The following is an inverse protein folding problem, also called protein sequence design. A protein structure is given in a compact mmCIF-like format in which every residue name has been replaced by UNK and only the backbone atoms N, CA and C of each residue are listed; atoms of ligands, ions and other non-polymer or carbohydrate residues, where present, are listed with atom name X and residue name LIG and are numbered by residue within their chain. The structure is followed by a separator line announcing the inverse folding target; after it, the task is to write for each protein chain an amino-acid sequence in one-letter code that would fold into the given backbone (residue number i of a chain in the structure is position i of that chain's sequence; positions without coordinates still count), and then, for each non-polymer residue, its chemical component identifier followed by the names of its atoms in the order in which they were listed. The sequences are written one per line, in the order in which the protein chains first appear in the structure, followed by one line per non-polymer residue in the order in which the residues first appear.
data_IF_542858223604
#
_entry.id   IF_542858223604
#
_cell.length_a   1.000
_cell.length_b   1.000
_cell.length_c   1.000
_cell.angle_alpha   90.00
_cell.angle_beta   90.00
_cell.angle_gamma   90.00
#
_symmetry.space_group_name_H-M   'P 1'
#
loop_
_entity.id
_entity.type
_entity.pdbx_description
1 polymer ?
#
# COMPACT_ATOMS: atom_id res chain seq x y z
N UNK A 1 -28.90 -20.90 23.70
CA UNK A 1 -29.81 -20.71 22.59
C UNK A 1 -30.72 -21.54 22.02
N UNK A 2 -31.62 -21.20 21.84
CA UNK A 2 -32.89 -22.47 20.86
C UNK A 2 -32.86 -22.10 19.30
N UNK A 3 -31.99 -22.57 18.27
CA UNK A 3 -32.07 -22.39 16.88
C UNK A 3 -33.18 -23.24 16.25
N UNK A 4 -33.92 -22.13 15.79
CA UNK A 4 -35.35 -23.06 15.30
C UNK A 4 -35.33 -22.37 13.96
N UNK A 5 -33.98 -22.21 12.62
CA UNK A 5 -33.76 -21.96 11.31
C UNK A 5 -33.35 -22.67 10.72
N UNK A 6 -33.90 -23.63 9.71
CA UNK A 6 -33.11 -23.92 8.87
C UNK A 6 -32.14 -23.30 8.05
N UNK A 7 -31.24 -23.90 7.23
CA UNK A 7 -30.05 -23.07 6.90
C UNK A 7 -30.88 -22.00 5.37
N UNK A 8 -31.95 -22.53 4.89
CA UNK A 8 -32.90 -21.38 3.84
C UNK A 8 -33.50 -20.44 5.08
N UNK A 9 -33.47 -20.26 5.88
CA UNK A 9 -34.07 -19.30 6.97
C UNK A 9 -35.37 -19.62 7.26
N UNK A 10 -35.85 -21.05 6.56
CA UNK A 10 -37.31 -20.99 7.07
C UNK A 10 -37.37 -21.83 8.15
N UNK A 11 -38.31 -22.10 9.28
CA UNK A 11 -38.28 -22.54 10.37
C UNK A 11 -38.55 -23.97 10.92
N UNK A 12 -36.93 -24.43 11.36
CA UNK A 12 -37.06 -26.17 11.52
C UNK A 12 -38.28 -26.94 12.77
N UNK A 13 -38.03 -28.08 12.84
CA UNK A 13 -38.94 -28.41 14.07
C UNK A 13 -38.93 -27.82 15.78
N UNK A 14 -38.37 -26.77 16.11
CA UNK A 14 -38.33 -25.79 17.58
C UNK A 14 -39.02 -24.57 16.65
N UNK A 15 -39.87 -24.93 15.60
CA UNK A 15 -40.87 -23.64 15.36
C UNK A 15 -42.29 -24.14 15.59
N UNK A 16 -42.10 -25.24 15.93
CA UNK A 16 -43.72 -25.73 16.37
C UNK A 16 -44.63 -25.67 14.74
N UNK A 17 -45.61 -25.54 15.12
CA UNK A 17 -46.63 -25.09 14.12
C UNK A 17 -46.22 -24.12 12.84
N UNK A 18 -45.37 -23.59 13.07
CA UNK A 18 -44.50 -22.96 11.84
C UNK A 18 -43.74 -23.91 11.37
N UNK A 19 -43.35 -24.83 11.62
CA UNK A 19 -42.24 -25.68 10.73
C UNK A 19 -42.57 -25.82 9.36
N UNK A 20 -41.20 -25.06 8.18
CA UNK A 20 -41.16 -25.18 7.11
C UNK A 20 -41.49 -23.75 6.19
N UNK A 21 -42.37 -22.67 7.15
CA UNK A 21 -42.48 -21.87 6.82
C UNK A 21 -41.39 -20.40 6.94
N UNK A 22 -41.91 -20.18 5.63
CA UNK A 22 -40.50 -18.62 5.44
C UNK A 22 -40.60 -17.38 6.46
N UNK A 23 -39.62 -17.10 7.21
CA UNK A 23 -39.49 -16.44 8.52
C UNK A 23 -40.01 -15.20 8.36
N UNK A 24 -40.32 -14.35 7.07
CA UNK A 24 -41.10 -13.42 6.87
C UNK A 24 -42.64 -13.57 6.84
N UNK A 25 -43.20 -14.74 6.62
CA UNK A 25 -44.37 -15.00 6.76
C UNK A 25 -45.00 -15.69 8.52
N UNK A 26 -44.13 -16.26 8.84
CA UNK A 26 -44.26 -15.96 10.23
C UNK A 26 -44.12 -14.92 10.99
N UNK A 27 -43.58 -14.11 11.04
CA UNK A 27 -43.54 -12.42 11.73
C UNK A 27 -44.84 -12.27 11.42
N UNK A 28 -45.46 -11.95 10.19
CA UNK A 28 -46.97 -11.79 10.44
C UNK A 28 -47.75 -12.66 11.18
N UNK A 29 -47.54 -13.70 11.10
CA UNK A 29 -48.62 -15.17 11.28
C UNK A 29 -48.21 -14.94 13.16
N UNK A 30 -47.17 -15.01 13.30
CA UNK A 30 -47.02 -14.85 14.95
C UNK A 30 -47.42 -13.51 15.82
N UNK A 31 -47.42 -12.34 15.08
CA UNK A 31 -48.10 -11.19 15.59
C UNK A 31 -49.67 -11.08 16.12
N UNK A 32 -50.25 -12.05 14.49
CA UNK A 32 -51.61 -12.17 14.71
C UNK A 32 -51.91 -12.96 16.00
N UNK A 33 -50.95 -14.14 16.00
CA UNK A 33 -51.42 -15.09 17.21
C UNK A 33 -51.21 -14.54 18.45
N UNK A 34 -50.35 -13.67 18.70
CA UNK A 34 -50.18 -13.25 20.13
C UNK A 34 -51.15 -12.35 20.50
N UNK A 35 -51.68 -11.44 19.50
CA UNK A 35 -53.04 -11.07 19.29
C UNK A 35 -54.36 -11.23 19.68
N UNK A 36 -54.37 -12.00 19.11
CA UNK A 36 -55.87 -13.36 19.74
C UNK A 36 -55.60 -13.99 20.68
N UNK A 37 -54.30 -14.14 21.32
CA UNK A 37 -54.26 -15.04 22.74
C UNK A 37 -54.29 -13.92 23.95
N UNK A 38 -54.47 -12.77 23.43
CA UNK A 38 -53.85 -11.31 24.81
C UNK A 38 -52.82 -11.08 25.15
N UNK A 39 -51.62 -12.21 24.44
CA UNK A 39 -49.93 -11.47 24.50
C UNK A 39 -49.54 -10.46 24.09
N UNK A 40 -50.30 -9.92 23.14
CA UNK A 40 -49.63 -8.80 22.54
C UNK A 40 -50.53 -7.63 23.17
N UNK A 41 -49.42 -6.68 23.83
CA UNK A 41 -49.85 -5.47 24.89
C UNK A 41 -50.11 -4.15 23.94
N UNK A 42 -48.85 -3.91 23.17
CA UNK A 42 -48.71 -2.94 22.03
C UNK A 42 -48.18 -3.28 21.58
N UNK A 43 -48.35 -2.36 19.99
CA UNK A 43 -47.08 -1.88 18.79
C UNK A 43 -46.69 -0.77 19.00
N UNK A 44 -45.35 -0.37 18.87
CA UNK A 44 -44.91 0.91 18.29
C UNK A 44 -44.60 0.72 17.28
N UNK A 45 -44.02 1.77 16.43
CA UNK A 45 -43.44 1.85 15.12
C UNK A 45 -41.92 2.31 15.74
N UNK A 46 -40.90 1.38 15.52
CA UNK A 46 -39.38 1.67 15.49
C UNK A 46 -38.75 1.55 14.51
N UNK A 47 -37.64 2.36 14.23
CA UNK A 47 -37.24 2.34 13.16
C UNK A 47 -35.42 1.78 13.92
N UNK A 48 -34.77 0.58 13.67
CA UNK A 48 -33.95 0.03 13.60
C UNK A 48 -32.87 -0.15 12.19
N UNK A 49 -31.68 -0.69 12.52
CA UNK A 49 -30.57 -1.04 11.36
C UNK A 49 -30.74 -2.52 11.38
N UNK A 50 -31.11 -3.25 9.97
CA UNK A 50 -31.29 -4.20 9.69
C UNK A 50 -30.18 -4.65 8.96
N UNK A 51 -29.51 -6.10 9.97
CA UNK A 51 -28.35 -6.62 9.07
C UNK A 51 -28.22 -7.40 7.67
N UNK A 52 -27.62 -6.91 6.81
CA UNK A 52 -27.85 -7.56 5.16
C UNK A 52 -26.93 -8.16 4.72
N UNK A 53 -26.77 -9.32 3.89
CA UNK A 53 -25.48 -9.79 3.59
C UNK A 53 -25.00 -9.25 2.50
N UNK A 54 -23.94 -8.56 2.62
CA UNK A 54 -23.19 -7.42 1.74
C UNK A 54 -23.11 -8.16 0.19
N UNK A 55 -23.32 -9.31 0.02
CA UNK A 55 -22.79 -9.90 -1.00
C UNK A 55 -24.54 -9.90 -1.42
N UNK A 56 -25.27 -10.68 -1.09
CA UNK A 56 -26.57 -10.93 -1.32
C UNK A 56 -28.00 -10.02 -1.16
N UNK A 57 -27.53 -9.01 -0.43
CA UNK A 57 -28.37 -7.80 0.49
C UNK A 57 -29.44 -8.81 1.33
N UNK A 58 -29.57 -10.36 1.04
CA UNK A 58 -30.60 -10.71 1.65
C UNK A 58 -30.77 -10.63 3.26
N UNK A 59 -31.58 -10.37 3.87
CA UNK A 59 -32.07 -9.90 5.18
C UNK A 59 -30.98 -11.34 6.25
N UNK A 60 -30.02 -11.04 7.01
CA UNK A 60 -29.57 -12.10 8.10
C UNK A 60 -30.21 -12.28 9.29
N UNK A 61 -30.07 -13.76 9.86
CA UNK A 61 -31.08 -14.22 10.47
C UNK A 61 -29.55 -14.70 11.78
N UNK A 62 -29.54 -14.35 13.04
CA UNK A 62 -28.62 -14.99 14.14
C UNK A 62 -28.71 -16.77 14.29
N UNK A 63 -27.48 -17.27 13.62
CA UNK A 63 -27.91 -18.74 13.88
C UNK A 63 -26.76 -19.02 13.90
N UNK A 64 -26.23 -20.17 15.16
CA UNK A 64 -25.54 -21.01 15.87
C UNK A 64 -25.09 -21.37 14.69
N UNK A 65 -23.31 -22.07 14.49
CA UNK A 65 -22.73 -22.95 13.53
C UNK A 65 -21.82 -23.37 13.94
N UNK A 66 -21.04 -24.19 13.10
CA UNK A 66 -19.56 -24.76 13.65
C UNK A 66 -18.72 -24.32 13.11
N UNK A 67 -17.70 -23.61 13.08
CA UNK A 67 -16.69 -22.55 12.73
C UNK A 67 -15.08 -23.15 13.19
N UNK A 68 -14.24 -22.68 12.44
CA UNK A 68 -12.83 -23.14 12.65
C UNK A 68 -12.57 -21.78 12.81
N UNK A 69 -11.73 -21.82 13.99
CA UNK A 69 -10.98 -20.90 14.95
C UNK A 69 -9.57 -21.31 14.90
N UNK A 70 -9.23 -20.13 14.86
CA UNK A 70 -7.17 -20.07 14.89
C UNK A 70 -7.29 -19.40 16.39
N UNK A 71 -6.94 -20.24 17.39
CA UNK A 71 -6.10 -19.34 18.80
C UNK A 71 -4.90 -18.67 18.35
N UNK A 72 -5.35 -16.92 18.64
CA UNK A 72 -4.56 -16.65 18.93
C UNK A 72 -3.24 -15.86 19.65
N UNK A 73 -3.54 -16.28 20.80
CA UNK A 73 -3.13 -15.61 22.52
C UNK A 73 -1.64 -16.16 22.35
N UNK A 74 -1.44 -17.32 22.00
CA UNK A 74 -0.01 -17.51 21.92
C UNK A 74 1.11 -16.81 20.88
N UNK A 75 -0.08 -16.93 19.65
CA UNK A 75 0.93 -16.84 18.15
C UNK A 75 1.14 -15.23 18.43
N UNK A 76 0.32 -14.53 18.83
CA UNK A 76 0.73 -12.83 19.02
C UNK A 76 1.56 -12.43 19.45
N UNK A 77 2.46 -13.20 20.58
CA UNK A 77 3.63 -12.61 21.72
C UNK A 77 4.55 -12.57 21.36
N UNK A 78 5.32 -12.77 20.12
CA UNK A 78 6.22 -12.76 18.95
C UNK A 78 6.14 -11.63 18.06
N UNK A 79 4.87 -11.07 17.50
CA UNK A 79 4.64 -10.10 17.25
C UNK A 79 4.46 -8.80 17.72
N UNK A 80 3.91 -8.54 18.89
CA UNK A 80 3.96 -7.89 19.91
C UNK A 80 4.96 -7.30 20.26
N UNK A 81 5.98 -8.16 20.25
CA UNK A 81 7.54 -7.77 20.86
C UNK A 81 8.40 -7.23 19.94
N UNK A 82 8.23 -7.84 19.00
CA UNK A 82 9.02 -7.16 17.05
C UNK A 82 8.97 -5.70 17.44
N UNK A 83 7.02 -5.28 16.56
CA UNK A 83 7.08 -4.17 17.18
C UNK A 83 7.02 -2.91 17.89
N UNK A 84 6.33 -3.40 19.00
CA UNK A 84 6.43 -2.35 20.27
C UNK A 84 7.36 -2.64 21.20
N UNK A 85 8.32 -3.85 21.55
CA UNK A 85 9.16 -3.71 22.51
C UNK A 85 10.89 -3.45 22.04
N UNK A 86 10.86 -4.21 21.20
CA UNK A 86 12.41 -4.75 20.93
C UNK A 86 12.79 -4.16 19.11
N UNK A 87 11.68 -2.95 18.56
CA UNK A 87 11.45 -2.41 17.67
C UNK A 87 11.79 -2.92 16.26
N UNK A 88 11.84 -4.05 16.36
CA UNK A 88 12.88 -4.86 15.33
C UNK A 88 11.91 -4.84 13.67
N UNK A 89 10.48 -4.35 14.52
CA UNK A 89 9.46 -3.97 13.05
C UNK A 89 9.13 -2.48 13.10
N UNK A 90 9.56 -1.42 12.49
CA UNK A 90 9.08 -0.38 12.30
C UNK A 90 7.63 0.36 11.84
N UNK A 91 7.09 0.75 12.28
CA UNK A 91 5.39 1.37 11.80
C UNK A 91 6.36 2.80 11.28
N UNK A 92 5.39 3.33 10.20
CA UNK A 92 5.46 4.38 9.33
C UNK A 92 4.37 5.30 9.59
N UNK A 93 3.98 6.32 9.77
CA UNK A 93 4.44 7.10 11.24
C UNK A 93 3.92 6.30 12.77
N UNK A 94 5.02 6.39 13.01
CA UNK A 94 4.92 6.13 14.36
C UNK A 94 3.69 5.76 15.18
N UNK A 95 3.21 7.21 14.99
CA UNK A 95 1.40 6.97 15.94
C UNK A 95 0.61 5.95 15.27
N UNK A 96 1.23 5.04 14.42
CA UNK A 96 0.14 3.68 14.28
C UNK A 96 0.41 2.64 15.25
N UNK A 97 1.53 2.92 15.93
CA UNK A 97 2.59 1.72 17.26
C UNK A 97 0.89 1.61 17.92
N UNK A 98 0.46 2.90 17.94
CA UNK A 98 -0.87 2.65 19.20
C UNK A 98 -1.81 1.82 19.10
N UNK A 99 -2.29 2.22 17.62
CA UNK A 99 -3.67 1.50 16.97
C UNK A 99 -2.74 -0.20 16.75
N UNK A 100 -1.82 -0.52 16.38
CA UNK A 100 -1.00 -1.63 16.67
C UNK A 100 -1.20 -2.68 17.95
N UNK A 101 -0.76 -1.71 19.11
CA UNK A 101 -0.75 -2.50 20.31
C UNK A 101 -2.18 -2.14 21.28
N UNK A 102 -3.33 -1.65 20.40
CA UNK A 102 -4.49 -1.76 20.66
C UNK A 102 -5.06 -2.85 20.06
N UNK A 103 -5.26 -3.09 19.30
CA UNK A 103 -5.84 -4.62 17.93
C UNK A 103 -4.90 -5.80 18.89
N UNK A 104 -3.51 -6.15 18.98
CA UNK A 104 -3.01 -6.79 19.33
C UNK A 104 -3.09 -7.28 20.50
N UNK A 105 -3.06 -6.79 21.79
CA UNK A 105 -2.97 -6.47 23.03
C UNK A 105 -5.08 -6.99 23.66
N UNK A 106 -5.77 -6.57 22.50
CA UNK A 106 -7.28 -7.23 22.75
C UNK A 106 -7.55 -8.42 21.42
N UNK A 107 -6.41 -9.15 21.25
CA UNK A 107 -7.04 -10.04 20.06
C UNK A 107 -7.82 -11.09 20.78
N UNK A 108 -8.71 -11.41 19.71
CA UNK A 108 -9.29 -12.54 19.81
C UNK A 108 -9.67 -13.89 18.75
N UNK A 109 -9.27 -15.33 19.34
CA UNK A 109 -9.71 -15.82 18.25
C UNK A 109 -10.04 -15.53 17.20
N UNK A 110 -9.47 -15.88 15.74
CA UNK A 110 -9.51 -15.85 14.30
C UNK A 110 -10.54 -16.66 13.54
N UNK A 111 -11.63 -16.55 13.37
CA UNK A 111 -12.75 -17.05 12.35
C UNK A 111 -12.01 -17.71 11.24
N UNK A 112 -11.76 -18.43 10.65
CA UNK A 112 -10.72 -18.20 9.35
C UNK A 112 -11.83 -19.16 8.69
N UNK A 113 -13.49 -19.55 9.10
CA UNK A 113 -14.26 -20.45 7.65
C UNK A 113 -15.16 -19.50 6.86
N UNK A 114 -15.27 -19.25 6.09
CA UNK A 114 -16.34 -18.60 5.02
C UNK A 114 -17.22 -19.39 4.69
N UNK A 115 -18.83 -19.04 4.38
CA UNK A 115 -19.59 -19.69 4.11
C UNK A 115 -19.81 -19.42 2.48
N UNK A 116 -18.45 -19.58 1.88
CA UNK A 116 -18.52 -19.18 0.28
C UNK A 116 -18.45 -20.42 -0.56
N UNK A 117 -19.38 -19.92 -1.63
CA UNK A 117 -18.86 -21.06 -3.06
C UNK A 117 -17.84 -21.24 -3.48
N UNK A 118 -17.18 -20.06 -3.60
CA UNK A 118 -15.86 -20.21 -4.47
C UNK A 118 -15.07 -19.69 -3.53
N UNK A 119 -13.90 -20.38 -3.42
CA UNK A 119 -12.34 -19.80 -2.02
C UNK A 119 -11.58 -21.28 -2.40
N UNK A 120 -10.94 -20.72 -1.10
CA UNK A 120 -10.11 -22.27 -1.00
C UNK A 120 -10.23 -23.04 0.13
N UNK A 121 -11.11 -24.45 -0.03
CA UNK A 121 -11.86 -24.58 0.62
C UNK A 121 -11.39 -25.37 1.98
N UNK A 122 -11.54 -25.20 2.98
CA UNK A 122 -10.67 -26.30 3.82
C UNK A 122 -10.49 -27.55 4.13
N UNK A 123 -9.13 -27.94 3.94
CA UNK A 123 -8.58 -28.92 3.74
C UNK A 123 -8.87 -29.83 5.22
N UNK A 124 -9.83 -29.76 5.42
CA UNK A 124 -10.45 -30.89 6.98
C UNK A 124 -11.48 -31.68 6.30
N UNK A 125 -11.16 -33.38 6.41
CA UNK A 125 -11.77 -34.03 6.32
C UNK A 125 -12.27 -34.76 7.33
N UNK A 126 -13.94 -35.02 7.20
CA UNK A 126 -14.31 -35.37 8.47
C UNK A 126 -14.60 -37.37 8.10
N UNK A 127 -14.46 -37.91 9.24
CA UNK A 127 -14.65 -39.20 8.65
C UNK A 127 -15.47 -39.88 9.83
N UNK A 128 -16.36 -39.00 10.73
CA UNK A 128 -17.56 -39.70 11.42
C UNK A 128 -18.56 -38.17 12.27
N UNK A 129 -19.10 -38.47 13.12
CA UNK A 129 -19.98 -36.90 13.81
C UNK A 129 -19.26 -36.75 14.54
N UNK A 130 -18.76 -37.30 15.49
CA UNK A 130 -17.95 -36.45 16.59
C UNK A 130 -16.80 -35.40 16.45
N UNK A 131 -16.93 -34.13 17.40
CA UNK A 131 -16.47 -32.89 17.11
C UNK A 131 -14.92 -33.29 16.60
N UNK A 132 -14.09 -34.34 16.87
CA UNK A 132 -12.76 -34.60 16.99
C UNK A 132 -12.64 -35.44 15.58
N UNK A 133 -13.59 -36.13 15.42
CA UNK A 133 -13.58 -36.89 13.78
C UNK A 133 -13.03 -36.13 12.71
N UNK A 134 -12.31 -35.62 12.35
CA UNK A 134 -11.63 -34.74 11.43
C UNK A 134 -10.03 -34.96 11.05
N UNK A 135 -9.47 -35.34 10.26
CA UNK A 135 -7.69 -34.79 9.28
C UNK A 135 -7.80 -33.53 8.95
N UNK A 136 -6.48 -33.39 8.93
CA UNK A 136 -6.24 -32.30 7.87
C UNK A 136 -5.10 -32.90 6.96
N UNK A 137 -6.01 -32.96 5.87
CA UNK A 137 -4.73 -33.25 4.97
C UNK A 137 -5.01 -32.46 2.94
N UNK A 138 -3.39 -32.38 2.78
CA UNK A 138 -3.69 -32.34 1.33
C UNK A 138 -4.53 -32.69 0.24
N UNK A 139 -4.65 -33.85 0.07
CA UNK A 139 -5.25 -34.64 -0.70
C UNK A 139 -6.14 -35.82 0.09
N UNK A 140 -7.42 -36.13 -0.64
CA UNK A 140 -8.54 -37.36 -0.12
C UNK A 140 -7.52 -38.38 0.57
N UNK A 141 -6.53 -39.17 -0.71
CA UNK A 141 -5.70 -39.94 -0.47
C UNK A 141 -4.51 -39.71 0.31
N UNK A 142 -4.15 -39.20 1.44
CA UNK A 142 -3.45 -38.78 2.41
C UNK A 142 -4.93 -38.41 3.75
N UNK A 143 -5.69 -37.73 3.38
CA UNK A 143 -6.88 -37.76 4.26
C UNK A 143 -7.18 -39.22 4.86
N UNK A 144 -7.28 -40.44 3.64
CA UNK A 144 -7.82 -41.51 4.16
C UNK A 144 -6.85 -42.21 5.26
N UNK A 145 -5.24 -42.25 4.90
CA UNK A 145 -4.51 -42.47 5.73
C UNK A 145 -4.34 -42.37 7.13
N UNK A 146 -4.31 -40.60 7.41
CA UNK A 146 -4.78 -40.15 8.70
C UNK A 146 -5.44 -40.34 9.37
N UNK A 147 -7.23 -40.48 8.68
CA UNK A 147 -8.60 -40.77 8.83
C UNK A 147 -8.44 -42.80 9.69
N UNK A 148 -7.63 -43.31 8.94
CA UNK A 148 -7.45 -44.69 9.53
C UNK A 148 -6.78 -44.91 10.74
N UNK A 149 -5.46 -43.98 10.76
CA UNK A 149 -4.34 -44.08 11.84
C UNK A 149 -5.04 -43.48 12.74
N UNK A 150 -6.00 -42.10 13.33
CA UNK A 150 -6.53 -41.40 14.08
C UNK A 150 -8.11 -42.20 14.46
N UNK A 151 -9.14 -43.12 13.74
CA UNK A 151 -9.94 -44.10 14.02
C UNK A 151 -9.48 -45.12 14.45
N UNK A 152 -8.30 -45.52 14.07
CA UNK A 152 -7.93 -47.22 14.57
C UNK A 152 -9.28 -48.21 13.75
N UNK A 153 -9.71 -47.45 12.39
CA UNK A 153 -10.53 -48.11 11.70
C UNK A 153 -10.07 -48.47 10.35
N UNK A 154 -9.32 -49.45 9.75
CA UNK A 154 -8.75 -50.18 8.45
C UNK A 154 -9.38 -50.05 7.29
N UNK A 155 -11.14 -50.44 7.82
CA UNK A 155 -11.66 -50.34 6.35
C UNK A 155 -12.60 -49.13 5.97
N UNK A 156 -11.94 -47.79 6.83
CA UNK A 156 -12.73 -46.67 6.12
C UNK A 156 -11.86 -46.97 4.49
N UNK A 157 -13.11 -45.63 3.64
CA UNK A 157 -12.87 -45.79 2.33
C UNK A 157 -12.44 -44.59 2.13
N UNK A 158 -12.52 -43.80 0.75
CA UNK A 158 -12.81 -42.04 0.22
C UNK A 158 -14.11 -41.75 0.68
N UNK A 159 -14.57 -42.43 0.04
CA UNK A 159 -16.31 -42.40 0.06
C UNK A 159 -16.68 -42.10 1.46
N UNK A 160 -16.47 -42.54 2.43
CA UNK A 160 -16.38 -42.04 4.06
C UNK A 160 -16.28 -40.95 4.70
N UNK A 161 -14.70 -40.00 3.78
CA UNK A 161 -14.68 -38.79 4.37
C UNK A 161 -15.31 -37.57 3.63
N UNK A 162 -16.18 -37.06 4.28
CA UNK A 162 -16.44 -35.55 3.72
C UNK A 162 -15.56 -34.77 4.09
N UNK A 163 -15.15 -33.62 2.83
CA UNK A 163 -14.57 -32.56 3.12
C UNK A 163 -15.54 -31.48 3.55
N UNK A 164 -14.47 -30.43 4.67
CA UNK A 164 -15.42 -28.92 4.62
C UNK A 164 -15.83 -28.67 3.98
N UNK A 165 -17.27 -28.13 4.13
CA UNK A 165 -17.88 -27.35 2.17
C UNK A 165 -17.45 -25.81 2.74
N UNK A 166 -16.62 -25.60 3.64
CA UNK A 166 -16.24 -23.82 3.69
C UNK A 166 -14.93 -23.46 3.25
N UNK A 167 -15.13 -22.01 2.81
CA UNK A 167 -13.70 -21.91 2.41
C UNK A 167 -12.77 -20.92 3.65
N UNK A 168 -11.42 -21.25 3.09
CA UNK A 168 -10.61 -20.30 4.28
C UNK A 168 -11.00 -18.96 3.64
N UNK A 169 -10.72 -17.92 5.13
CA UNK A 169 -10.44 -16.37 5.48
C UNK A 169 -9.74 -16.02 3.93
N UNK A 170 -9.59 -14.86 3.24
CA UNK A 170 -8.64 -14.40 2.40
C UNK A 170 -7.54 -14.33 2.52
N UNK A 171 -7.82 -13.47 3.98
CA UNK A 171 -6.55 -13.15 4.90
C UNK A 171 -5.74 -14.44 5.50
N UNK A 172 -6.14 -15.80 5.49
CA UNK A 172 -5.17 -16.77 5.71
C UNK A 172 -5.20 -17.40 5.29
N UNK A 173 -4.66 -16.81 3.78
CA UNK A 173 -4.17 -17.05 2.74
C UNK A 173 -3.04 -16.13 2.61
N UNK A 174 -3.59 -14.90 2.44
CA UNK A 174 -2.35 -13.76 2.38
C UNK A 174 -1.87 -13.73 3.07
N UNK A 175 -2.09 -13.51 4.49
CA UNK A 175 -0.84 -13.34 5.13
C UNK A 175 0.49 -14.47 5.21
N UNK A 176 0.51 -15.70 4.31
CA UNK A 176 1.76 -16.11 3.82
C UNK A 176 2.26 -15.48 2.32
N UNK A 177 2.04 -14.37 2.33
CA UNK A 177 2.78 -13.79 1.20
C UNK A 177 3.97 -13.17 0.86
N UNK A 178 4.74 -13.23 2.07
CA UNK A 178 6.01 -12.25 2.21
C UNK A 178 6.68 -13.75 2.08
N UNK A 179 6.26 -14.92 2.40
CA UNK A 179 7.15 -16.35 2.24
C UNK A 179 6.46 -16.88 0.75
N UNK A 180 5.19 -16.99 0.35
CA UNK A 180 5.06 -17.54 -0.53
C UNK A 180 5.08 -17.02 -2.28
N UNK A 181 5.13 -15.91 -2.69
CA UNK A 181 5.99 -14.73 -3.47
C UNK A 181 7.12 -14.98 -3.55
N UNK A 182 7.96 -16.14 -2.64
CA UNK A 182 9.17 -16.35 -3.61
C UNK A 182 9.06 -18.00 -2.89
N UNK A 183 8.52 -18.64 -3.40
CA UNK A 183 8.22 -20.19 -2.98
C UNK A 183 8.95 -20.80 -1.61
N UNK A 184 8.66 -19.44 -0.33
CA UNK A 184 9.76 -20.19 0.54
C UNK A 184 8.85 -21.18 1.77
N UNK A 185 7.12 -21.23 0.99
CA UNK A 185 6.17 -22.21 2.11
C UNK A 185 6.80 -23.20 1.56
N UNK A 186 6.94 -24.14 0.04
CA UNK A 186 7.63 -25.30 -0.50
C UNK A 186 9.10 -25.68 -0.53
N UNK A 187 9.62 -24.30 -0.51
CA UNK A 187 11.05 -24.39 -1.05
C UNK A 187 11.91 -23.75 -0.28
N UNK A 188 11.86 -23.56 1.49
CA UNK A 188 12.28 -22.28 2.23
C UNK A 188 14.16 -22.09 1.84
N UNK A 189 14.75 -23.07 0.97
CA UNK A 189 16.10 -23.35 0.53
C UNK A 189 16.11 -22.38 -0.31
N UNK A 190 15.61 -21.90 -1.35
CA UNK A 190 15.87 -21.57 -2.38
C UNK A 190 16.17 -20.19 -2.29
N UNK A 191 17.23 -19.75 -3.26
CA UNK A 191 17.95 -18.65 -3.56
C UNK A 191 16.76 -17.56 -3.32
N UNK A 192 16.18 -16.94 -4.06
CA UNK A 192 14.96 -15.84 -3.87
C UNK A 192 14.75 -15.82 -2.73
N UNK A 193 14.48 -16.95 -1.68
CA UNK A 193 13.75 -17.06 -0.66
C UNK A 193 15.08 -16.16 0.62
N UNK A 194 15.83 -16.97 0.52
CA UNK A 194 16.86 -16.58 0.94
C UNK A 194 17.46 -14.97 1.01
N UNK A 195 17.43 -14.61 -0.10
CA UNK A 195 17.93 -13.01 -0.42
C UNK A 195 16.60 -12.24 -0.07
N UNK A 196 15.90 -12.63 -0.96
CA UNK A 196 14.91 -11.63 -0.34
C UNK A 196 13.75 -11.53 1.14
N UNK A 197 13.69 -12.31 1.78
CA UNK A 197 13.20 -12.80 3.14
C UNK A 197 14.10 -12.51 3.82
N UNK A 198 14.21 -11.75 5.15
CA UNK A 198 13.23 -11.01 5.28
C UNK A 198 12.73 -9.77 4.43
N UNK A 199 11.91 -8.81 3.81
CA UNK A 199 12.14 -7.44 2.84
C UNK A 199 12.24 -6.83 3.76
N UNK A 200 13.00 -5.55 3.14
CA UNK A 200 12.89 -4.61 3.73
C UNK A 200 12.22 -3.37 4.02
N UNK A 201 11.20 -3.04 3.09
CA UNK A 201 9.92 -1.79 3.13
C UNK A 201 8.53 -2.93 2.86
N UNK A 202 7.51 -2.19 3.95
CA UNK A 202 5.93 -3.03 3.40
C UNK A 202 5.68 -1.53 3.30
N UNK A 203 4.86 -1.08 2.17
CA UNK A 203 3.80 0.14 1.88
C UNK A 203 2.52 -0.50 1.68
N UNK A 204 1.63 -0.16 2.58
CA UNK A 204 -0.01 -0.41 2.31
C UNK A 204 -0.45 0.88 3.18
N UNK A 205 -1.70 0.73 3.16
CA UNK A 205 -2.93 1.44 3.89
C UNK A 205 -3.20 1.10 5.37
N UNK A 206 -3.98 1.74 6.17
CA UNK A 206 -3.34 1.93 7.37
C UNK A 206 -4.89 0.78 7.70
N UNK A 207 -5.58 0.70 6.62
CA UNK A 207 -6.93 0.25 6.83
C UNK A 207 -7.49 -1.32 6.91
N UNK A 208 -5.88 -1.73 6.05
CA UNK A 208 -5.17 -3.32 6.77
C UNK A 208 -4.28 -3.28 7.50
N UNK A 209 -3.85 -2.22 8.08
CA UNK A 209 -2.56 -2.91 9.32
C UNK A 209 -3.25 -3.92 10.24
N UNK A 210 -4.45 -3.98 10.86
CA UNK A 210 -4.69 -5.60 11.30
C UNK A 210 -5.08 -6.70 10.23
N UNK A 211 -5.67 -6.28 9.58
CA UNK A 211 -6.00 -7.87 8.78
C UNK A 211 -5.06 -8.38 8.11
N UNK A 212 -4.19 -7.66 7.60
CA UNK A 212 -3.18 -7.68 6.78
C UNK A 212 -1.32 -7.97 7.31
N UNK A 213 -1.29 -6.74 7.74
CA UNK A 213 0.22 -7.02 7.91
C UNK A 213 0.35 -7.55 9.75
N UNK A 214 -0.40 -6.97 10.99
CA UNK A 214 -0.30 -7.61 11.97
C UNK A 214 -0.14 -9.21 11.54
N UNK A 215 -0.83 -9.80 11.07
CA UNK A 215 -1.20 -10.92 10.34
C UNK A 215 0.22 -11.43 9.65
N UNK A 216 0.48 -11.02 9.00
CA UNK A 216 2.31 -11.42 8.18
C UNK A 216 2.89 -11.32 8.91
N UNK A 217 3.41 -10.52 9.90
CA UNK A 217 4.11 -10.51 11.10
C UNK A 217 3.78 -12.20 12.20
N UNK A 218 2.60 -12.32 12.42
CA UNK A 218 2.47 -13.56 13.12
C UNK A 218 2.66 -14.72 12.14
N UNK A 219 2.25 -14.88 10.95
CA UNK A 219 3.18 -16.47 9.94
C UNK A 219 4.46 -15.90 9.92
N UNK A 220 5.01 -14.86 9.83
CA UNK A 220 6.22 -15.08 9.65
C UNK A 220 7.31 -15.48 11.33
N UNK A 221 6.71 -15.27 12.07
CA UNK A 221 7.13 -15.88 13.19
C UNK A 221 6.89 -16.99 13.54
N UNK A 222 5.36 -17.56 13.37
CA UNK A 222 5.12 -18.99 12.79
C UNK A 222 6.32 -20.35 12.58
N UNK A 223 6.55 -19.46 11.19
CA UNK A 223 6.71 -20.63 10.23
C UNK A 223 7.99 -20.54 10.20
N UNK A 224 9.15 -19.37 10.32
CA UNK A 224 10.10 -19.21 10.25
C UNK A 224 11.02 -19.09 11.31
N UNK A 225 10.03 -18.08 12.42
CA UNK A 225 11.07 -17.39 13.71
C UNK A 225 11.69 -16.10 13.05
N UNK A 226 11.56 -15.93 11.74
CA UNK A 226 11.53 -14.92 11.58
C UNK A 226 10.67 -13.40 11.50
N UNK A 227 11.16 -12.16 11.29
CA UNK A 227 10.49 -11.00 11.27
C UNK A 227 10.24 -10.88 9.61
N UNK A 228 9.14 -10.81 8.81
CA UNK A 228 8.85 -10.77 7.14
C UNK A 228 9.23 -9.51 6.45
N UNK A 229 9.25 -8.55 7.12
CA UNK A 229 10.08 -7.26 7.02
C UNK A 229 10.30 -6.28 7.83
N UNK A 230 11.51 -5.18 7.67
CA UNK A 230 12.00 -4.63 8.53
C UNK A 230 11.13 -3.01 8.62
N UNK A 231 10.37 -2.82 7.71
CA UNK A 231 9.79 -1.03 8.11
C UNK A 231 8.22 -1.58 7.07
N UNK A 232 7.25 -0.60 8.04
CA UNK A 232 6.10 -1.03 7.24
C UNK A 232 5.38 0.61 7.00
N UNK A 233 5.33 1.43 5.73
CA UNK A 233 5.09 2.28 5.30
C UNK A 233 3.55 2.52 5.65
N UNK A 234 2.86 3.39 6.05
CA UNK A 234 1.76 3.29 6.31
C UNK A 234 0.64 4.69 5.39
N UNK A 235 0.62 4.53 4.41
CA UNK A 235 0.21 5.78 3.10
C UNK A 235 -1.04 6.27 3.57
N UNK A 236 -1.64 7.22 3.28
CA UNK A 236 -2.95 7.62 3.77
C UNK A 236 -3.98 7.10 2.40
N UNK A 237 -5.61 7.36 2.94
CA UNK A 237 -6.36 6.88 2.01
C UNK A 237 -6.96 7.95 1.11
N UNK A 238 -7.31 7.51 -0.20
CA UNK A 238 -7.64 8.64 -0.55
C UNK A 238 -9.32 8.78 -0.71
N UNK A 239 -9.50 10.16 -0.77
CA UNK A 239 -10.69 10.78 -0.19
C UNK A 239 -11.10 11.92 -1.32
N UNK A 240 -12.33 11.57 -1.86
CA UNK A 240 -13.12 12.87 -2.46
C UNK A 240 -12.88 14.44 -1.66
N UNK A 241 -13.30 15.52 -2.23
CA UNK A 241 -13.64 16.63 -1.70
C UNK A 241 -15.02 16.70 -0.25
N UNK A 242 -15.34 16.09 -0.30
CA UNK A 242 -16.31 15.35 1.00
C UNK A 242 -15.89 15.00 1.90
N UNK A 243 -14.32 14.64 2.23
CA UNK A 243 -13.65 13.53 2.94
C UNK A 243 -14.45 12.37 2.81
N UNK A 244 -15.39 11.66 2.14
CA UNK A 244 -15.85 9.99 1.77
C UNK A 244 -14.06 9.58 1.46
N UNK A 245 -14.31 8.06 1.67
CA UNK A 245 -13.53 7.16 1.14
C UNK A 245 -14.03 7.10 -0.40
N UNK A 246 -12.97 6.77 -1.51
CA UNK A 246 -13.28 6.88 -2.66
C UNK A 246 -13.49 5.11 -2.84
N UNK A 247 -14.35 4.85 -3.99
CA UNK A 247 -15.03 3.58 -4.18
C UNK A 247 -15.71 3.77 -5.41
N UNK A 248 -14.98 2.30 -5.86
CA UNK A 248 -16.01 1.99 -7.53
C UNK A 248 -17.86 2.01 -7.15
N UNK A 249 -18.13 1.76 -6.00
CA UNK A 249 -19.80 1.61 -5.72
C UNK A 249 -20.05 2.90 -5.90
N UNK A 250 -19.47 4.15 -4.85
CA UNK A 250 -20.02 5.48 -4.62
C UNK A 250 -19.92 6.14 -6.32
N UNK A 251 -19.45 5.57 -6.92
CA UNK A 251 -18.65 6.35 -7.91
C UNK A 251 -17.99 7.97 -8.05
N UNK A 252 -17.29 7.75 -7.19
CA UNK A 252 -17.01 9.09 -6.50
C UNK A 252 -15.22 9.22 -6.70
N UNK A 253 -14.75 7.84 -7.17
CA UNK A 253 -13.37 7.70 -7.82
C UNK A 253 -13.07 7.98 -9.43
N UNK A 254 -11.93 9.02 -9.78
CA UNK A 254 -11.88 9.31 -10.98
C UNK A 254 -11.16 7.71 -11.69
N UNK A 255 -11.17 8.18 -13.05
CA UNK A 255 -10.81 7.18 -13.89
C UNK A 255 -9.22 7.29 -13.76
N UNK A 256 -8.31 5.91 -13.36
CA UNK A 256 -6.99 6.56 -14.01
C UNK A 256 -6.36 6.69 -14.73
N UNK A 257 -6.79 5.76 -16.36
CA UNK A 257 -6.50 6.07 -17.14
C UNK A 257 -6.83 7.48 -18.03
N UNK A 258 -7.85 7.89 -17.70
CA UNK A 258 -8.33 9.49 -17.93
C UNK A 258 -7.65 10.37 -17.58
N UNK A 259 -6.75 10.31 -15.97
CA UNK A 259 -5.91 11.03 -15.04
C UNK A 259 -4.66 11.08 -15.99
N UNK A 260 -4.36 9.91 -16.38
CA UNK A 260 -3.16 9.81 -17.26
C UNK A 260 -2.80 10.52 -18.84
N UNK A 261 -4.10 10.02 -19.50
CA UNK A 261 -4.21 10.60 -20.53
C UNK A 261 -4.55 12.26 -20.54
N UNK A 262 -4.84 12.89 -19.66
CA UNK A 262 -5.05 14.27 -19.48
C UNK A 262 -3.40 15.20 -18.90
N UNK A 263 -2.93 14.31 -17.98
CA UNK A 263 -1.98 15.11 -16.76
C UNK A 263 -0.63 14.02 -17.14
N UNK A 264 -0.47 13.02 -18.14
CA UNK A 264 0.77 12.33 -18.00
C UNK A 264 0.91 11.55 -16.49
N UNK A 265 1.69 10.50 -17.06
CA UNK A 265 1.31 9.38 -15.61
C UNK A 265 2.43 10.06 -14.67
N UNK A 266 3.62 10.96 -14.88
CA UNK A 266 4.09 11.64 -13.98
C UNK A 266 3.96 12.66 -13.27
N UNK A 267 2.69 13.48 -14.23
CA UNK A 267 1.84 14.60 -13.95
C UNK A 267 1.25 13.73 -12.49
N UNK A 268 0.19 12.74 -12.40
CA UNK A 268 -0.55 12.51 -11.70
C UNK A 268 0.56 12.42 -10.43
N UNK A 269 1.37 11.05 -10.68
CA UNK A 269 2.10 11.10 -9.66
C UNK A 269 2.89 12.05 -8.72
N UNK A 270 3.28 13.15 -9.10
CA UNK A 270 3.64 14.23 -8.98
C UNK A 270 2.73 14.69 -7.79
N UNK A 271 1.22 15.12 -8.51
CA UNK A 271 0.55 15.58 -8.00
C UNK A 271 -0.41 14.67 -6.41
N UNK A 272 -0.19 13.22 -6.44
CA UNK A 272 -0.56 12.22 -5.64
C UNK A 272 0.45 12.47 -4.31
N UNK A 273 1.79 12.43 -4.77
CA UNK A 273 2.57 12.62 -4.07
C UNK A 273 2.50 13.76 -3.04
N UNK A 274 2.42 15.54 -3.77
CA UNK A 274 2.35 16.42 -3.01
C UNK A 274 1.01 16.50 -2.10
N UNK A 275 0.15 15.43 -2.41
CA UNK A 275 -0.91 15.77 -1.51
C UNK A 275 -0.90 15.09 -0.30
N UNK A 276 0.03 13.49 0.12
CA UNK A 276 0.06 12.78 0.64
C UNK A 276 1.05 13.15 1.68
N UNK A 277 0.71 13.96 3.09
CA UNK A 277 1.46 13.75 4.06
C UNK A 277 1.47 12.12 4.63
N UNK A 278 2.30 11.82 4.70
CA UNK A 278 2.62 10.49 5.92
C UNK A 278 1.67 9.92 6.98
N UNK A 279 1.00 9.16 6.31
CA UNK A 279 -0.70 8.66 7.37
C UNK A 279 -1.66 9.15 7.52
N UNK A 280 -1.17 10.42 6.49
CA UNK A 280 -2.83 11.09 6.99
C UNK A 280 -3.51 11.31 5.28
N UNK A 281 -5.23 11.30 5.47
CA UNK A 281 -5.88 10.53 4.50
C UNK A 281 -5.42 11.79 3.45
N UNK A 282 -5.53 11.47 1.96
CA UNK A 282 -5.55 12.37 0.77
C UNK A 282 -6.45 13.21 0.35
N UNK A 283 -6.77 14.36 0.61
CA UNK A 283 -7.77 14.49 -0.27
C UNK A 283 -7.32 14.92 -1.83
N UNK A 284 -7.67 14.04 -2.58
CA UNK A 284 -7.82 14.08 -4.21
C UNK A 284 -7.90 15.31 -4.91
N UNK A 285 -7.39 16.17 -5.70
CA UNK A 285 -7.78 17.07 -6.28
C UNK A 285 -6.74 17.14 -7.78
N UNK A 286 -7.64 17.16 -8.91
CA UNK A 286 -6.85 17.33 -10.24
C UNK A 286 -6.20 18.75 -10.57
N UNK A 287 -6.31 19.39 -9.66
CA UNK A 287 -5.65 20.66 -10.04
C UNK A 287 -4.04 20.36 -9.81
N UNK A 288 -3.97 19.45 -8.24
CA UNK A 288 -2.46 19.31 -8.09
C UNK A 288 -1.42 18.08 -9.04
N UNK A 289 -2.40 17.04 -9.89
CA UNK A 289 -2.18 16.41 -11.38
C UNK A 289 -1.98 17.42 -12.43
N UNK A 290 -2.22 18.56 -12.80
CA UNK A 290 -2.21 19.97 -13.21
C UNK A 290 -0.68 20.96 -12.70
N UNK A 291 -0.55 20.75 -11.25
CA UNK A 291 0.47 21.33 -11.05
C UNK A 291 1.84 20.09 -11.70
N UNK A 292 1.75 18.73 -11.23
CA UNK A 292 2.49 18.11 -11.92
C UNK A 292 3.12 17.91 -13.17
N UNK A 293 1.82 17.94 -14.34
CA UNK A 293 2.09 18.35 -15.38
C UNK A 293 3.22 19.36 -15.85
N UNK A 294 2.47 20.61 -15.11
CA UNK A 294 3.34 22.11 -15.93
C UNK A 294 4.54 21.81 -14.80
N UNK A 295 5.37 21.30 -13.63
CA UNK A 295 6.36 20.92 -13.49
C UNK A 295 7.00 19.99 -14.33
N UNK A 296 6.56 18.94 -14.71
CA UNK A 296 7.39 17.95 -15.93
C UNK A 296 7.56 19.25 -17.08
N UNK A 297 6.57 19.93 -17.54
CA UNK A 297 6.39 20.42 -18.72
C UNK A 297 7.83 21.22 -18.82
N UNK A 298 7.94 21.79 -17.24
CA UNK A 298 9.02 22.96 -16.94
C UNK A 298 10.79 22.78 -17.03
N UNK A 299 10.76 21.51 -16.54
CA UNK A 299 11.61 20.56 -16.52
C UNK A 299 11.91 20.11 -18.38
N UNK A 300 10.96 19.68 -19.22
CA UNK A 300 11.07 19.38 -20.79
C UNK A 300 11.65 20.53 -20.99
N UNK A 301 11.05 22.23 -21.00
CA UNK A 301 11.46 22.90 -21.71
C UNK A 301 13.03 23.24 -21.07
N UNK A 302 13.74 23.31 -19.87
CA UNK A 302 14.41 23.57 -19.81
C UNK A 302 15.64 22.82 -20.36
N UNK A 303 15.31 21.54 -20.62
CA UNK A 303 16.21 20.55 -21.25
C UNK A 303 16.10 20.94 -22.93
N UNK A 304 15.05 21.39 -23.31
CA UNK A 304 15.06 22.08 -25.25
C UNK A 304 15.87 22.91 -24.92
N UNK A 305 15.67 23.95 -24.02
CA UNK A 305 16.71 25.43 -24.15
C UNK A 305 18.09 24.78 -24.14
N UNK A 306 18.31 24.19 -22.77
CA UNK A 306 19.55 23.82 -23.31
C UNK A 306 20.57 23.09 -24.08
N UNK A 307 19.73 22.06 -25.20
CA UNK A 307 19.80 21.57 -26.17
C UNK A 307 20.14 22.01 -27.54
N UNK A 308 19.35 23.71 -27.33
CA UNK A 308 19.15 24.58 -28.65
C UNK A 308 20.48 25.55 -28.44
N UNK A 309 21.27 25.54 -27.72
CA UNK A 309 22.11 26.71 -27.66
C UNK A 309 23.74 25.84 -28.35
N UNK A 310 24.34 26.93 -29.30
CA UNK A 310 25.46 26.48 -29.74
C UNK A 310 26.74 26.57 -28.78
N UNK A 311 27.97 25.49 -29.11
CA UNK A 311 28.70 25.72 -28.26
C UNK A 311 29.85 26.37 -28.80
N UNK A 312 30.88 27.09 -28.36
CA UNK A 312 32.13 27.54 -29.16
C UNK A 312 33.46 27.33 -28.05
N UNK A 313 34.16 26.86 -28.34
CA UNK A 313 35.40 26.51 -27.40
C UNK A 313 36.12 27.35 -27.34
N UNK A 314 35.86 28.70 -28.17
CA UNK A 314 37.02 29.54 -28.38
C UNK A 314 36.69 30.75 -27.16
N UNK A 315 35.37 30.32 -26.43
CA UNK A 315 35.38 31.36 -25.41
C UNK A 315 35.10 31.51 -24.78
N UNK A 316 36.06 32.34 -23.20
CA UNK A 316 36.38 31.87 -21.83
C UNK A 316 34.91 32.33 -21.33
N UNK A 317 35.05 31.08 -19.95
CA UNK A 317 33.60 31.53 -19.05
C UNK A 317 33.59 32.41 -18.59
N UNK A 318 32.58 33.12 -18.62
CA UNK A 318 31.95 34.44 -17.88
C UNK A 318 32.07 34.19 -16.58
N UNK A 319 32.47 35.17 -15.66
CA UNK A 319 32.66 34.88 -14.22
C UNK A 319 31.24 34.90 -13.45
N UNK A 320 30.32 35.37 -13.73
CA UNK A 320 28.53 35.61 -13.77
C UNK A 320 28.40 33.67 -13.51
N UNK A 321 28.75 33.44 -15.07
CA UNK A 321 28.39 31.64 -14.79
C UNK A 321 29.40 30.87 -13.94
N UNK A 322 30.44 30.92 -13.81
CA UNK A 322 31.24 30.45 -12.68
C UNK A 322 30.39 30.55 -11.47
N UNK A 323 30.37 32.01 -10.73
CA UNK A 323 29.62 31.69 -9.52
C UNK A 323 28.56 30.81 -9.75
N UNK A 324 27.70 31.30 -10.70
CA UNK A 324 25.98 30.52 -10.44
C UNK A 324 26.14 29.41 -10.10
N UNK A 325 27.32 28.63 -11.31
CA UNK A 325 27.82 27.30 -10.76
C UNK A 325 27.76 26.82 -9.50
N UNK A 326 29.18 27.33 -9.63
CA UNK A 326 29.52 26.84 -8.03
C UNK A 326 28.34 27.03 -6.92
N UNK A 327 28.24 27.98 -6.86
CA UNK A 327 26.53 28.19 -5.81
C UNK A 327 25.57 27.01 -5.89
N UNK A 328 25.08 26.79 -7.39
CA UNK A 328 24.67 25.87 -7.53
C UNK A 328 24.60 24.48 -7.17
N UNK A 329 25.74 24.08 -7.34
CA UNK A 329 26.58 22.86 -6.68
C UNK A 329 26.64 22.66 -5.50
N UNK A 330 26.85 23.71 -4.38
CA UNK A 330 26.38 23.96 -3.14
C UNK A 330 24.80 23.61 -3.09
N UNK A 331 24.04 24.05 -3.39
CA UNK A 331 22.63 24.37 -2.99
C UNK A 331 21.84 22.58 -3.60
N UNK A 332 22.76 22.12 -4.53
CA UNK A 332 22.33 20.79 -4.82
C UNK A 332 22.89 19.73 -3.64
N UNK A 333 24.17 19.78 -3.75
CA UNK A 333 24.62 19.19 -2.28
C UNK A 333 23.43 19.51 -0.86
N UNK A 334 23.85 20.58 -0.63
CA UNK A 334 22.71 20.67 0.81
C UNK A 334 20.96 20.10 -0.30
N UNK A 335 20.44 19.95 -0.82
CA UNK A 335 19.03 19.66 -1.05
C UNK A 335 19.13 18.72 -0.86
N UNK A 336 20.31 17.53 -1.78
CA UNK A 336 20.16 16.56 -1.36
C UNK A 336 20.15 15.60 -0.16
N UNK A 337 21.25 16.21 0.73
CA UNK A 337 21.26 15.58 2.29
C UNK A 337 19.69 15.80 2.96
N UNK A 338 19.00 17.05 2.62
CA UNK A 338 17.72 17.32 2.59
C UNK A 338 16.87 16.26 2.44
N UNK A 339 16.62 15.65 1.08
CA UNK A 339 16.17 15.01 0.23
C UNK A 339 16.42 13.59 1.01
N UNK A 340 17.87 13.20 1.40
CA UNK A 340 18.13 12.20 1.79
C UNK A 340 17.53 11.66 3.20
N UNK A 341 17.68 13.29 4.50
CA UNK A 341 17.06 12.65 5.87
C UNK A 341 15.27 12.78 5.35
N UNK A 342 15.01 13.23 4.60
CA UNK A 342 13.45 12.92 4.47
C UNK A 342 13.18 11.37 4.64
N UNK A 343 13.95 11.06 3.06
CA UNK A 343 13.77 9.70 2.66
C UNK A 343 13.90 8.87 4.13
N UNK A 344 14.97 8.89 4.89
CA UNK A 344 15.36 8.19 6.05
C UNK A 344 13.89 8.09 7.17
N UNK A 345 13.38 9.25 6.91
CA UNK A 345 12.06 9.76 7.83
C UNK A 345 10.94 9.42 7.05
N UNK A 346 10.75 8.47 6.00
CA UNK A 346 9.38 8.13 5.23
C UNK A 346 8.69 9.52 4.65
N UNK A 347 9.11 10.97 5.18
CA UNK A 347 8.70 12.05 4.11
C UNK A 347 8.91 12.44 2.90
N UNK A 348 8.12 11.13 2.58
CA UNK A 348 8.13 11.55 0.74
C UNK A 348 7.62 12.71 -0.03
N UNK A 349 6.48 12.82 0.49
CA UNK A 349 6.21 14.51 -0.25
C UNK A 349 6.94 15.47 0.46
N UNK A 350 7.24 15.29 1.60
CA UNK A 350 9.13 16.28 1.89
C UNK A 350 9.72 16.17 0.54
N UNK A 351 10.51 15.32 0.53
CA UNK A 351 11.50 14.97 -0.28
C UNK A 351 11.18 15.52 -1.22
N UNK A 352 9.90 15.15 -2.03
CA UNK A 352 9.80 15.84 -3.72
C UNK A 352 9.41 17.24 -3.61
N UNK A 353 9.03 18.11 -2.46
CA UNK A 353 8.96 19.49 -2.09
C UNK A 353 10.32 20.29 -2.22
N UNK A 354 11.34 19.39 -1.21
CA UNK A 354 12.69 19.81 -1.47
C UNK A 354 13.35 19.40 -2.86
N UNK A 355 13.36 18.81 -3.74
CA UNK A 355 13.34 18.41 -4.85
C UNK A 355 12.33 19.50 -6.18
N UNK A 356 11.32 19.87 -6.16
CA UNK A 356 10.71 20.63 -6.61
C UNK A 356 10.74 22.01 -6.79
N UNK A 357 11.46 22.46 -5.48
CA UNK A 357 11.84 24.03 -5.20
C UNK A 357 13.63 23.92 -5.72
N UNK A 358 14.46 23.03 -5.37
CA UNK A 358 15.75 22.86 -6.66
C UNK A 358 15.65 22.96 -7.88
N UNK A 359 14.53 22.21 -8.35
CA UNK A 359 14.71 22.22 -9.92
C UNK A 359 14.02 23.16 -10.74
N UNK A 360 12.90 23.53 -10.10
CA UNK A 360 11.65 25.06 -10.06
C UNK A 360 12.43 26.22 -10.07
N UNK A 361 12.95 26.67 -8.70
CA UNK A 361 13.23 27.72 -8.63
C UNK A 361 14.95 27.83 -8.59
N UNK A 362 16.05 26.87 -8.02
CA UNK A 362 16.98 27.30 -8.20
C UNK A 362 17.77 27.27 -9.60
N UNK A 363 17.41 26.20 -10.16
CA UNK A 363 18.14 25.30 -11.55
C UNK A 363 17.23 26.07 -12.51
N UNK A 364 15.96 26.42 -12.79
CA UNK A 364 15.54 26.65 -13.86
C UNK A 364 15.02 28.48 -14.31
N UNK A 365 14.99 29.00 -12.96
CA UNK A 365 14.77 30.34 -12.62
C UNK A 365 16.44 31.11 -12.36
N UNK A 366 16.88 30.44 -11.53
CA UNK A 366 18.07 31.24 -11.36
C UNK A 366 19.10 30.74 -11.86
N UNK A 367 19.53 29.90 -11.68
CA UNK A 367 20.78 29.20 -12.80
C UNK A 367 21.23 29.23 -14.25
N UNK A 368 19.73 28.67 -15.01
CA UNK A 368 19.90 28.82 -16.21
C UNK A 368 19.49 30.51 -16.69
N UNK A 369 19.19 31.21 -15.89
CA UNK A 369 19.22 32.53 -16.31
C UNK A 369 20.07 33.32 -16.32
N UNK A 370 21.38 32.86 -14.85
CA UNK A 370 22.85 33.74 -14.95
C UNK A 370 23.69 33.13 -16.07
N UNK A 371 23.42 31.98 -16.42
CA UNK A 371 24.12 30.90 -17.45
C UNK A 371 24.12 31.21 -18.95
N UNK A 372 22.35 31.29 -19.02
CA UNK A 372 22.23 31.25 -20.72
C UNK A 372 23.09 32.13 -21.16
N UNK A 373 23.01 32.15 -22.66
CA UNK A 373 24.10 32.97 -23.62
C UNK A 373 22.67 34.28 -24.14
N UNK A 374 23.52 35.10 -24.74
CA UNK A 374 22.57 36.51 -25.28
C UNK A 374 21.78 35.33 -26.84
N UNK A 375 20.88 36.38 -27.16
CA UNK A 375 20.00 35.42 -28.09
C UNK A 375 20.96 35.80 -29.50
N UNK A 376 20.96 34.21 -29.71
CA UNK A 376 21.65 33.87 -31.06
C UNK A 376 22.83 34.40 -30.70
N UNK A 377 23.78 33.98 -29.56
CA UNK A 377 25.45 33.93 -29.26
C UNK A 377 25.58 32.59 -29.05
N UNK A 378 26.63 31.78 -28.90
CA UNK A 378 26.90 30.90 -28.83
C UNK A 378 27.59 30.99 -27.11
N UNK A 379 27.16 29.26 -26.51
CA UNK A 379 27.97 29.62 -24.81
C UNK A 379 29.76 28.69 -25.00
N UNK A 380 30.17 29.08 -24.25
CA UNK A 380 31.33 28.42 -23.66
C UNK A 380 31.03 27.16 -23.30
N UNK A 381 32.05 26.51 -23.82
CA UNK A 381 32.10 24.91 -23.29
C UNK A 381 32.38 24.39 -22.15
N UNK A 382 32.66 25.28 -21.04
CA UNK A 382 32.94 24.55 -20.05
C UNK A 382 31.46 25.08 -19.50
N UNK A 383 30.87 25.93 -19.14
CA UNK A 383 29.45 26.46 -19.07
C UNK A 383 28.90 25.47 -19.40
N UNK A 384 28.42 25.83 -20.39
CA UNK A 384 27.84 24.80 -20.89
C UNK A 384 27.85 23.13 -20.20
N UNK A 385 29.21 21.69 -20.42
CA UNK A 385 29.75 20.96 -20.02
C UNK A 385 28.84 20.78 -18.66
N UNK A 386 29.15 21.71 -17.87
CA UNK A 386 28.68 22.21 -15.98
C UNK A 386 27.20 22.18 -15.91
N UNK A 387 26.60 22.97 -17.15
CA UNK A 387 24.65 22.63 -16.69
C UNK A 387 24.86 21.45 -17.08
N UNK A 388 24.99 20.91 -17.98
CA UNK A 388 24.49 19.42 -18.44
C UNK A 388 24.89 18.58 -17.59
N UNK A 389 26.13 18.56 -16.67
CA UNK A 389 26.17 17.84 -15.45
C UNK A 389 25.00 17.97 -14.30
N UNK A 390 24.75 19.57 -13.94
CA UNK A 390 23.56 19.72 -12.73
C UNK A 390 22.22 19.18 -13.29
N UNK A 391 22.16 19.22 -14.72
CA UNK A 391 20.88 18.83 -15.24
C UNK A 391 20.80 17.21 -15.07
N UNK A 392 21.81 16.56 -15.18
CA UNK A 392 21.74 15.09 -15.22
C UNK A 392 21.48 14.63 -14.10
N UNK A 393 22.23 15.57 -13.21
CA UNK A 393 22.02 15.01 -11.35
C UNK A 393 20.92 15.40 -10.74
N UNK A 394 20.07 16.79 -11.55
CA UNK A 394 18.75 16.88 -10.97
C UNK A 394 17.96 15.70 -11.80
N UNK A 395 18.39 15.55 -12.83
CA UNK A 395 17.20 14.08 -13.19
C UNK A 395 17.31 12.80 -12.65
N UNK A 396 18.62 12.32 -11.53
CA UNK A 396 18.85 11.43 -10.56
C UNK A 396 18.31 11.83 -9.78
N UNK A 397 18.01 12.44 -9.08
CA UNK A 397 16.90 12.87 -7.89
C UNK A 397 15.52 13.20 -8.29
N UNK A 398 15.04 13.68 -9.26
CA UNK A 398 13.96 13.52 -9.97
C UNK A 398 13.27 11.65 -10.52
N UNK A 399 14.26 10.64 -10.79
CA UNK A 399 13.42 9.81 -11.05
C UNK A 399 12.97 9.27 -10.43
N UNK A 400 12.68 8.97 -8.70
CA UNK A 400 11.92 8.36 -8.25
C UNK A 400 10.46 9.03 -7.94
N UNK A 401 10.19 10.39 -8.64
CA UNK A 401 9.30 10.96 -8.69
C UNK A 401 8.46 10.92 -9.82
N UNK A 402 9.30 11.40 -10.98
CA UNK A 402 8.88 11.29 -12.50
C UNK A 402 9.84 10.38 -13.42
N UNK A 403 9.38 9.45 -13.29
CA UNK A 403 10.39 7.96 -14.06
C UNK A 403 10.64 8.02 -15.76
N UNK A 404 9.55 7.97 -16.09
CA UNK A 404 9.39 8.63 -17.44
C UNK A 404 10.02 9.21 -17.95
N UNK A 405 9.48 10.95 -17.58
CA UNK A 405 10.05 12.06 -18.06
C UNK A 405 11.74 11.97 -18.17
N UNK A 406 11.99 11.98 -16.48
CA UNK A 406 13.22 11.80 -16.31
C UNK A 406 14.18 10.96 -17.43
N UNK A 407 14.14 9.74 -17.39
CA UNK A 407 14.34 8.64 -18.31
C UNK A 407 14.57 9.12 -20.15
N UNK A 408 13.77 9.78 -20.49
CA UNK A 408 12.95 10.36 -21.86
C UNK A 408 14.34 11.49 -21.90
N UNK A 409 14.32 12.23 -21.33
CA UNK A 409 15.56 13.36 -21.38
C UNK A 409 16.66 12.92 -20.90
N UNK A 410 17.22 12.12 -20.13
CA UNK A 410 18.40 11.29 -19.44
C UNK A 410 19.12 10.52 -21.31
N UNK A 411 18.06 9.83 -21.73
CA UNK A 411 18.19 8.88 -22.88
C UNK A 411 18.44 10.18 -24.22
N UNK A 412 17.80 11.40 -23.97
CA UNK A 412 18.40 12.06 -25.37
C UNK A 412 19.13 13.52 -25.01
N UNK A 413 20.08 13.43 -23.66
CA UNK A 413 21.00 14.07 -23.63
C UNK A 413 22.68 13.94 -24.39
N UNK A 414 22.72 12.45 -24.59
CA UNK A 414 23.64 11.72 -24.90
C UNK A 414 23.03 10.33 -25.24
N UNK A 415 23.62 9.74 -26.37
CA UNK A 415 23.15 7.78 -26.38
C UNK A 415 23.78 7.12 -25.57
N UNK A 416 22.88 6.25 -24.64
CA UNK A 416 23.13 5.44 -23.59
C UNK A 416 22.70 4.16 -24.15
N UNK A 417 23.78 3.21 -23.30
CA UNK A 417 23.15 1.52 -23.30
C UNK A 417 21.70 1.25 -22.47
N UNK A 418 21.35 0.34 -22.27
CA UNK A 418 20.34 0.18 -21.70
C UNK A 418 20.78 -0.01 -20.15
N UNK A 419 22.22 -0.19 -19.70
CA UNK A 419 22.75 -0.68 -18.84
C UNK A 419 23.38 0.87 -18.00
N UNK A 420 22.90 2.13 -18.81
CA UNK A 420 22.99 3.31 -18.51
C UNK A 420 21.77 3.49 -18.18
N UNK A 421 20.89 3.15 -18.05
CA UNK A 421 19.89 3.92 -17.51
C UNK A 421 19.46 4.54 -16.23
N UNK A 422 18.75 4.94 -16.36
CA UNK A 422 18.63 6.13 -14.78
C UNK A 422 18.44 5.54 -14.09
N UNK A 423 17.48 4.91 -13.94
CA UNK A 423 17.36 3.86 -12.93
C UNK A 423 17.80 2.61 -12.17
N UNK A 424 18.92 2.40 -13.06
CA UNK A 424 19.98 1.72 -12.43
C UNK A 424 21.25 2.31 -12.35
N UNK A 425 21.24 3.85 -12.18
CA UNK A 425 22.24 4.63 -11.99
C UNK A 425 22.09 5.39 -10.74
N UNK A 426 24.18 5.61 -10.34
CA UNK A 426 23.83 5.95 -8.29
C UNK A 426 23.16 7.19 -8.15
N UNK A 427 22.90 7.11 -7.00
CA UNK A 427 22.20 8.62 -6.62
C UNK A 427 23.46 9.26 -6.10
N UNK A 428 23.35 10.60 -6.21
CA UNK A 428 24.39 11.92 -5.42
C UNK A 428 24.67 11.64 -4.72
N UNK A 429 25.76 12.29 -4.07
CA UNK A 429 26.14 11.95 -2.72
C UNK A 429 26.75 13.60 -2.54
N UNK A 430 25.85 14.03 -1.99
CA UNK A 430 25.72 15.24 -0.67
C UNK A 430 27.03 15.78 -0.46
N UNK A 431 28.29 15.23 0.09
CA UNK A 431 29.31 16.02 0.69
C UNK A 431 29.80 16.96 1.39
N UNK A 432 31.14 17.55 1.56
CA UNK A 432 30.92 18.84 2.11
C UNK A 432 30.34 19.67 1.38
N UNK A 433 29.47 21.19 2.14
CA UNK A 433 28.64 22.42 1.74
C UNK A 433 29.63 23.36 2.29
N UNK A 434 29.75 24.02 1.37
CA UNK A 434 29.94 25.57 1.61
C UNK A 434 28.88 26.89 2.16
N UNK A 435 28.31 26.81 3.57
CA UNK A 435 26.98 27.14 3.84
C UNK A 435 27.46 28.62 3.39
N UNK A 436 28.84 29.06 3.50
CA UNK A 436 28.64 30.78 3.49
C UNK A 436 28.18 31.06 1.80
N UNK A 437 28.70 30.68 1.13
CA UNK A 437 28.44 30.97 -0.27
C UNK A 437 26.95 30.43 -0.39
N UNK A 438 26.25 29.54 -0.21
CA UNK A 438 24.76 29.72 -0.52
C UNK A 438 24.12 31.47 0.45
N UNK A 439 24.78 31.29 1.30
CA UNK A 439 23.95 32.85 2.37
C UNK A 439 24.29 33.96 1.50
N UNK A 440 25.42 34.17 0.91
CA UNK A 440 25.78 35.34 0.49
C UNK A 440 25.10 35.26 -1.12
N UNK A 441 25.02 34.23 -1.56
CA UNK A 441 23.80 34.48 -2.80
C UNK A 441 22.61 34.58 -2.63
N UNK A 442 21.86 33.87 -1.69
CA UNK A 442 20.87 33.99 -0.69
C UNK A 442 20.17 35.63 -0.98
N UNK A 443 21.39 36.12 -0.11
CA UNK A 443 21.28 37.64 0.16
C UNK A 443 21.27 38.59 -0.94
N UNK A 444 22.22 38.10 -2.10
CA UNK A 444 22.03 38.58 -3.70
C UNK A 444 20.95 38.49 -4.33
N UNK A 445 20.18 37.25 -4.03
CA UNK A 445 18.84 36.49 -4.87
C UNK A 445 17.79 37.95 -4.03
N UNK A 446 17.49 37.92 -3.08
CA UNK A 446 16.60 38.91 -2.40
C UNK A 446 16.88 40.35 -2.64
N UNK A 447 18.50 40.55 -2.63
CA UNK A 447 18.13 42.01 -3.14
C UNK A 447 17.67 42.45 -4.69
N UNK A 448 17.96 41.55 -5.60
CA UNK A 448 17.71 41.12 -7.00
C UNK A 448 16.31 41.19 -7.37
N UNK A 449 15.48 40.55 -6.36
CA UNK A 449 13.97 40.15 -6.26
C UNK A 449 13.28 41.39 -5.32
N UNK A 450 13.44 42.28 -4.64
CA UNK A 450 13.22 43.27 -3.54
C UNK A 450 12.81 44.48 -4.88
#
# INVERSE_FOLDING_TARGET
MLNIFNDDASLNEFGLHYKGKDRFVVRKEITKELEANGALIKTESHVNKVGTSERTKAVIEPKLSDQWFLKMEDLVKPAIKAVLETEEIKLFPKKFDNTYRHWMENIRDWNISRQLWWGQQIPAYYFGTGQDDFVVAESKEEALAFAKAKSGNPQLTIEDLKQDEDALDTWFSSWLWPMSVFDGVRNPDNADFKYYYPTNDLVTGPDILFFWVARMIISGYEYTGKKPFSNVYLTGLVRDKQRRKMSKSLGNSPDALKLIEDYGADGVRVGLLLSAPAGNDLMFDEDLCQQGKSFVNKIWNAFRLIKGWDVDEAIDQPEASKVGLQWYEERFKQTTAEIEDHFSKYRISDALMATYKLVWDDFCSWLLEIVKPGFGEPIDKVTFDAVIHALENNLRILHPFIPFASEEIWQNITERSPEEALIVNNWPKAGAIDEKLIQDFDLATQVISG
#
